data_IF_767631571541
#
_entry.id   IF_767631571541
#
_cell.length_a   1.000
_cell.length_b   1.000
_cell.length_c   1.000
_cell.angle_alpha   90.00
_cell.angle_beta   90.00
_cell.angle_gamma   90.00
#
_symmetry.space_group_name_H-M   'P 1'
#
loop_
_entity.id
_entity.type
_entity.pdbx_description
1 polymer ?
#
# COMPACT_ATOMS: atom_id res chain seq x y z
N UNK A 1 26.59 -2.99 -5.50
CA UNK A 1 25.14 -2.62 -5.42
C UNK A 1 25.13 -1.31 -4.70
N UNK A 2 24.45 -0.35 -4.71
CA UNK A 2 23.86 0.94 -4.93
C UNK A 2 23.49 0.59 -2.91
N UNK A 3 23.57 1.76 -2.18
CA UNK A 3 22.96 1.78 -0.90
C UNK A 3 21.30 1.19 -0.75
N UNK A 4 21.28 0.51 -0.06
CA UNK A 4 19.76 -0.50 -0.21
C UNK A 4 18.65 1.10 0.65
N UNK A 5 17.94 1.11 -0.10
CA UNK A 5 17.19 2.31 0.39
C UNK A 5 16.33 1.97 1.73
N UNK A 6 16.18 0.45 2.20
CA UNK A 6 15.30 0.27 3.31
C UNK A 6 15.58 0.99 4.67
N UNK A 7 17.01 1.01 4.80
CA UNK A 7 17.11 2.33 5.90
C UNK A 7 16.27 3.38 6.16
N UNK A 8 16.38 4.02 5.07
CA UNK A 8 16.00 5.71 4.62
C UNK A 8 14.10 5.11 4.57
N UNK A 9 13.86 4.01 3.96
CA UNK A 9 12.15 3.42 4.20
C UNK A 9 11.38 3.29 5.38
N UNK A 10 12.37 2.78 6.28
CA UNK A 10 11.84 2.42 7.77
C UNK A 10 12.11 3.48 8.42
N UNK A 11 12.81 4.36 8.47
CA UNK A 11 13.09 5.67 8.94
C UNK A 11 11.97 6.28 8.38
N UNK A 12 10.92 6.81 7.25
CA UNK A 12 10.24 7.46 6.73
C UNK A 12 8.92 6.47 7.32
N UNK A 13 8.57 5.27 7.32
CA UNK A 13 7.95 4.71 7.92
C UNK A 13 7.39 4.95 9.20
N UNK A 14 8.71 5.12 10.02
CA UNK A 14 8.69 5.43 11.61
C UNK A 14 7.74 6.87 11.45
N UNK A 15 7.83 7.89 11.11
CA UNK A 15 7.39 9.08 10.99
C UNK A 15 5.84 9.52 11.05
N UNK A 16 5.04 8.28 11.06
CA UNK A 16 3.55 8.64 11.24
C UNK A 16 3.27 6.95 11.33
N UNK A 17 2.07 6.85 12.40
CA UNK A 17 2.12 5.85 12.95
C UNK A 17 0.41 4.93 11.84
N UNK A 18 0.49 5.84 10.99
CA UNK A 18 -0.52 4.50 9.66
C UNK A 18 0.08 4.43 8.63
N UNK A 19 1.58 4.13 8.47
CA UNK A 19 2.13 4.09 7.34
C UNK A 19 2.15 2.14 7.61
N UNK A 20 1.83 1.89 6.41
CA UNK A 20 1.75 0.06 6.25
C UNK A 20 3.49 0.12 5.03
N UNK A 21 3.89 -0.90 5.84
CA UNK A 21 5.32 -1.22 4.84
C UNK A 21 5.41 -2.91 4.57
N UNK A 22 5.67 -3.24 3.15
CA UNK A 22 5.52 -4.72 3.06
C UNK A 22 7.03 -5.40 3.25
N UNK A 23 7.32 -6.68 3.26
CA UNK A 23 8.55 -7.49 2.96
C UNK A 23 9.39 -6.88 2.23
N UNK A 24 10.75 -7.15 3.07
CA UNK A 24 11.70 -6.72 2.22
C UNK A 24 12.75 -8.22 3.03
N UNK A 25 13.78 -8.32 1.90
CA UNK A 25 13.59 -8.75 0.16
C UNK A 25 12.49 -10.01 -0.26
N UNK A 26 11.55 -9.24 -1.22
CA UNK A 26 9.74 -9.73 -1.50
C UNK A 26 10.47 -10.91 -2.27
N UNK A 27 11.20 -10.83 -3.19
CA UNK A 27 11.44 -11.80 -4.58
C UNK A 27 12.46 -13.38 -4.18
N UNK A 28 12.83 -13.17 -2.72
CA UNK A 28 13.61 -14.44 -2.24
C UNK A 28 12.86 -15.89 -1.95
N UNK A 29 11.72 -15.83 -2.30
CA UNK A 29 10.45 -16.90 -2.10
C UNK A 29 9.83 -16.68 -3.10
N UNK A 30 8.84 -17.28 -3.58
CA UNK A 30 7.06 -17.54 -4.39
C UNK A 30 6.35 -16.97 -3.15
N UNK A 31 6.46 -17.60 -1.87
CA UNK A 31 5.82 -17.10 -0.73
C UNK A 31 5.66 -15.20 -0.44
N UNK A 32 6.67 -14.87 -0.23
CA UNK A 32 7.14 -13.61 -0.34
C UNK A 32 6.47 -12.71 -0.62
N UNK A 33 6.70 -13.13 -2.69
CA UNK A 33 6.37 -12.53 -3.98
C UNK A 33 4.29 -12.54 -3.37
N UNK A 34 3.94 -13.88 -3.01
CA UNK A 34 2.66 -13.86 -2.83
C UNK A 34 2.08 -12.90 -1.67
N UNK A 35 2.59 -13.17 -1.04
CA UNK A 35 2.17 -12.15 1.03
C UNK A 35 2.29 -10.88 -0.03
N UNK A 36 3.35 -10.21 -0.35
CA UNK A 36 3.54 -8.82 -1.04
C UNK A 36 2.66 -8.12 -1.73
N UNK A 37 2.24 -9.20 -3.13
CA UNK A 37 1.06 -8.81 -3.85
C UNK A 37 -0.01 -8.94 -3.18
N UNK A 38 -0.83 -9.43 -2.16
CA UNK A 38 -1.91 -9.52 -1.87
C UNK A 38 -2.21 -8.26 -0.32
N UNK A 39 -0.86 -8.11 0.25
CA UNK A 39 -1.02 -6.68 0.72
C UNK A 39 -1.10 -5.53 -0.04
N UNK A 40 -0.43 -5.80 -1.25
CA UNK A 40 -0.39 -4.89 -1.89
C UNK A 40 -2.22 -4.10 -2.58
N UNK A 41 -2.63 -5.47 -2.98
CA UNK A 41 -4.18 -5.66 -3.11
C UNK A 41 -4.95 -4.97 -2.25
N UNK A 42 -4.55 -5.47 -0.83
CA UNK A 42 -5.85 -5.00 0.29
C UNK A 42 -5.59 -3.43 0.36
N UNK A 43 -4.14 -2.64 0.57
CA UNK A 43 -4.12 -1.48 0.55
C UNK A 43 -4.89 -0.44 -0.29
N UNK A 44 -4.52 -1.36 -1.64
CA UNK A 44 -5.17 -0.33 -2.91
C UNK A 44 -6.66 -0.18 -2.48
N UNK A 45 -7.23 -1.71 -2.05
CA UNK A 45 -8.88 -1.27 -2.19
C UNK A 45 -8.97 -0.15 -1.23
N UNK A 46 -8.67 -0.30 0.37
CA UNK A 46 -8.86 0.04 1.51
C UNK A 46 -8.83 1.49 1.11
N UNK A 47 -7.92 1.84 0.38
CA UNK A 47 -7.42 3.84 -0.01
C UNK A 47 -7.95 3.52 -1.78
N UNK A 48 -9.03 3.30 -1.95
CA UNK A 48 -9.57 3.66 -2.65
C UNK A 48 -9.61 5.47 -2.92
N UNK A 49 -9.32 5.97 -4.09
CA UNK A 49 -9.62 7.34 -4.28
C UNK A 49 -10.89 7.64 -4.06
N UNK A 50 -11.21 8.71 -3.29
CA UNK A 50 -12.99 9.50 -3.63
C UNK A 50 -12.68 9.52 -4.63
N UNK A 51 -13.52 9.02 -6.06
CA UNK A 51 -13.43 9.94 -7.03
C UNK A 51 -14.36 11.43 -7.16
N UNK A 52 -13.71 12.53 -7.33
CA UNK A 52 -15.31 13.49 -7.68
C UNK A 52 -15.79 13.30 -9.03
N UNK A 53 -16.90 12.31 -8.15
CA UNK A 53 -17.51 11.47 -9.64
C UNK A 53 -18.32 10.34 -9.19
N UNK A 54 -19.24 10.76 -7.70
CA UNK A 54 -20.49 10.00 -7.31
C UNK A 54 -21.38 10.89 -6.74
N UNK A 55 -21.80 12.02 -6.86
CA UNK A 55 -22.80 12.83 -6.83
C UNK A 55 -23.40 12.17 -7.79
N UNK A 56 -24.27 11.18 -7.35
CA UNK A 56 -25.61 10.82 -8.26
C UNK A 56 -26.53 9.90 -7.39
N UNK A 57 -26.86 10.75 -6.61
CA UNK A 57 -27.90 10.18 -5.69
C UNK A 57 -28.87 11.14 -6.61
N UNK A 58 -29.26 10.18 -7.44
CA UNK A 58 -31.74 10.51 -7.57
C UNK A 58 -31.68 10.85 -6.22
N UNK A 59 -32.13 11.84 -6.14
CA UNK A 59 -33.40 12.42 -5.45
C UNK A 59 -34.97 12.52 -5.57
N UNK A 60 -35.46 11.28 -5.21
CA UNK A 60 -36.96 11.42 -5.85
C UNK A 60 -37.56 11.84 -4.73
N UNK A 61 -38.17 13.10 -5.91
CA UNK A 61 -39.20 14.42 -5.37
C UNK A 61 -40.16 14.48 -6.49
#
# INVERSE_FOLDING_TARGET
>A
MPAHPYKVAMEVASLVPNTEVTIYPWKDSQKHIDEVVEHARRFLKAHEPVTAGRQGRVQPG
#
